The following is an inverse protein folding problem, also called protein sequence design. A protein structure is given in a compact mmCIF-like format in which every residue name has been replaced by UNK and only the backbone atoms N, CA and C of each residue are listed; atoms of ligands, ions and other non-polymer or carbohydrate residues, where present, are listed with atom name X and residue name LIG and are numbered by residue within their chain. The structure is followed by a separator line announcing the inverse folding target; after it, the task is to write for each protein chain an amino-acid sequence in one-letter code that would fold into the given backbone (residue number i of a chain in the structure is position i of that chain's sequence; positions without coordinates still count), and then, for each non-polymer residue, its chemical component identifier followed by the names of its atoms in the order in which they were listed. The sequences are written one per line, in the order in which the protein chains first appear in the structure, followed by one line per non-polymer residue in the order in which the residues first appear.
data_IF_156505638602
#
_entry.id   IF_156505638602
#
_cell.length_a   1.000
_cell.length_b   1.000
_cell.length_c   1.000
_cell.angle_alpha   90.00
_cell.angle_beta   90.00
_cell.angle_gamma   90.00
#
_symmetry.space_group_name_H-M   'P 1'
#
loop_
_entity.id
_entity.type
_entity.pdbx_description
1 polymer ?
#
# COMPACT_ATOMS: atom_id res chain seq x y z
N UNK A 1 -19.15 14.50 5.76
CA UNK A 1 -19.75 13.79 4.26
C UNK A 1 -18.49 14.08 3.57
N UNK A 2 -17.83 13.09 3.24
CA UNK A 2 -17.01 13.19 2.40
C UNK A 2 -17.16 13.22 1.06
N UNK A 3 -16.84 13.79 0.06
CA UNK A 3 -17.02 13.94 -0.96
C UNK A 3 -16.51 13.16 -1.95
N UNK A 4 -17.05 11.78 -3.09
CA UNK A 4 -16.52 10.82 -3.36
C UNK A 4 -15.38 11.37 -4.58
N UNK A 5 -14.16 11.18 -4.39
CA UNK A 5 -12.66 11.64 -5.16
C UNK A 5 -12.01 12.57 -4.71
N UNK A 6 -12.18 13.24 -3.32
CA UNK A 6 -11.94 14.52 -2.80
C UNK A 6 -10.01 13.73 -2.36
N UNK A 7 -10.74 12.05 -1.58
CA UNK A 7 -10.38 11.78 -0.14
C UNK A 7 -8.69 11.51 -0.96
N UNK A 8 -8.21 11.09 -2.46
CA UNK A 8 -7.04 10.69 -2.86
C UNK A 8 -6.36 12.14 -3.10
N UNK A 9 -6.99 13.17 -3.05
CA UNK A 9 -6.09 15.21 -2.99
C UNK A 9 -5.66 14.85 -1.71
N UNK A 10 -6.55 14.31 -0.83
CA UNK A 10 -5.70 14.52 0.56
C UNK A 10 -4.13 13.90 0.46
N UNK A 11 -4.60 12.79 0.61
CA UNK A 11 -3.29 12.08 0.66
C UNK A 11 -2.06 13.29 -0.32
N UNK A 12 -2.38 13.52 -1.46
CA UNK A 12 -1.75 13.51 -2.38
C UNK A 12 -0.85 15.33 -2.01
N UNK A 13 -1.92 16.11 -1.18
CA UNK A 13 -1.47 17.54 -0.62
C UNK A 13 -0.58 17.03 0.29
N UNK A 14 -0.85 16.08 1.45
CA UNK A 14 0.32 16.17 2.60
C UNK A 14 1.41 15.68 2.49
N UNK A 15 1.17 14.32 0.92
CA UNK A 15 2.57 14.04 0.74
C UNK A 15 3.79 15.20 0.21
N UNK A 16 2.93 16.09 -0.74
CA UNK A 16 3.73 16.94 -1.36
C UNK A 16 3.97 18.36 -0.05
N UNK A 17 3.57 18.25 0.66
CA UNK A 17 3.89 18.81 2.15
C UNK A 17 4.89 18.42 3.15
N UNK A 18 5.04 17.39 2.66
CA UNK A 18 6.07 15.77 3.59
C UNK A 18 5.76 15.60 4.68
N UNK A 19 4.13 15.97 4.76
CA UNK A 19 3.49 15.38 6.09
C UNK A 19 3.23 13.79 6.08
N UNK A 20 3.98 13.02 6.06
CA UNK A 20 4.28 11.75 5.66
C UNK A 20 3.38 10.82 6.43
N UNK A 21 3.56 10.83 7.74
CA UNK A 21 2.59 10.78 8.48
C UNK A 21 1.06 10.62 8.50
N UNK A 22 0.70 11.89 8.11
CA UNK A 22 -0.18 12.48 7.81
C UNK A 22 -0.94 12.00 6.47
N UNK A 23 -0.36 11.65 5.44
CA UNK A 23 -0.51 11.00 4.20
C UNK A 23 -0.70 9.73 4.56
N UNK A 24 0.05 8.98 5.27
CA UNK A 24 -0.14 7.60 5.16
C UNK A 24 -1.88 7.51 6.56
N UNK A 25 -1.94 8.23 7.38
CA UNK A 25 -3.31 7.98 8.59
C UNK A 25 -4.14 8.49 7.06
N UNK A 26 -4.40 8.98 6.12
CA UNK A 26 -5.26 9.37 5.19
C UNK A 26 -5.69 8.11 4.11
N UNK A 27 -4.23 7.71 4.06
CA UNK A 27 -4.49 6.62 2.76
C UNK A 27 -5.33 4.99 3.69
N UNK A 28 -4.58 5.12 5.01
CA UNK A 28 -5.76 3.97 6.02
C UNK A 28 -6.96 4.67 6.22
N UNK A 29 -7.20 5.67 6.42
CA UNK A 29 -9.11 6.21 6.51
C UNK A 29 -9.90 6.29 5.61
N UNK A 30 -8.94 6.42 3.93
CA UNK A 30 -10.49 6.31 2.75
C UNK A 30 -9.34 5.65 1.77
N UNK A 31 -10.39 5.10 0.57
CA UNK A 31 -9.82 4.49 -0.62
C UNK A 31 -9.02 5.02 -1.18
N UNK A 32 -7.33 4.86 -1.05
CA UNK A 32 -6.79 5.02 -2.18
C UNK A 32 -6.50 4.28 -2.99
N UNK A 33 -6.34 5.15 -4.43
CA UNK A 33 -6.01 4.39 -5.51
C UNK A 33 -4.81 3.48 -5.47
N UNK A 34 -4.96 2.06 -5.29
CA UNK A 34 -3.33 1.50 -5.19
C UNK A 34 -2.44 1.88 -6.23
N UNK A 35 -2.45 2.15 -7.61
CA UNK A 35 -1.39 2.28 -7.99
C UNK A 35 -0.51 3.51 -7.88
N UNK A 36 -1.92 4.43 -7.37
CA UNK A 36 -0.82 5.75 -6.94
C UNK A 36 -0.08 5.86 -5.62
N UNK A 37 -0.69 4.63 -4.90
CA UNK A 37 0.18 4.23 -3.09
C UNK A 37 1.58 3.23 -3.88
N UNK A 38 1.79 2.48 -4.91
CA UNK A 38 2.56 1.97 -5.54
C UNK A 38 3.44 3.15 -5.91
N UNK A 39 2.84 4.04 -6.87
CA UNK A 39 3.51 5.06 -7.25
C UNK A 39 4.28 6.12 -6.27
N UNK A 40 4.03 5.96 -4.94
CA UNK A 40 4.17 6.83 -4.10
C UNK A 40 5.56 6.00 -3.61
N UNK A 41 5.12 4.78 -2.93
CA UNK A 41 6.11 4.07 -2.60
C UNK A 41 7.11 3.43 -2.97
N UNK A 42 7.63 3.45 -4.51
CA UNK A 42 8.57 3.46 -5.51
C UNK A 42 9.13 4.72 -5.62
N UNK A 43 8.39 6.02 -5.89
CA UNK A 43 9.37 7.32 -5.52
C UNK A 43 9.78 8.08 -4.59
N UNK A 44 9.41 7.28 -3.17
CA UNK A 44 9.73 7.71 -1.96
C UNK A 44 11.11 6.05 -1.72
N UNK A 45 11.37 5.09 -1.75
CA UNK A 45 12.13 4.19 -1.47
C UNK A 45 13.91 4.09 -0.63
N UNK A 46 14.07 5.37 -1.93
CA UNK A 46 15.53 5.73 -1.93
C UNK A 46 15.39 6.97 -0.33
N UNK A 47 14.30 8.08 -0.68
CA UNK A 47 14.33 9.25 0.29
C UNK A 47 13.92 9.26 1.63
N UNK A 48 12.96 8.34 1.73
CA UNK A 48 11.91 7.97 2.77
C UNK A 48 11.24 6.93 2.98
N UNK A 49 11.97 6.18 3.60
CA UNK A 49 11.97 4.34 3.38
C UNK A 49 10.88 4.17 3.97
N UNK A 50 10.58 4.82 5.34
CA UNK A 50 9.32 4.37 6.32
C UNK A 50 7.89 4.95 5.27
N UNK A 51 8.17 6.06 4.99
CA UNK A 51 6.95 6.62 4.11
C UNK A 51 6.66 5.29 3.30
N UNK A 52 7.88 5.20 2.42
CA UNK A 52 7.73 4.18 1.23
C UNK A 52 6.87 2.64 2.03
N UNK A 53 7.74 2.08 2.74
CA UNK A 53 6.95 1.23 3.83
C UNK A 53 5.38 1.29 4.05
N UNK A 54 4.82 2.02 4.37
CA UNK A 54 3.47 2.47 4.51
C UNK A 54 2.54 2.32 3.45
N UNK A 55 3.15 3.18 2.77
CA UNK A 55 2.44 3.73 1.29
C UNK A 55 2.26 1.94 0.67
N UNK A 56 3.50 1.06 0.50
CA UNK A 56 3.25 -0.34 0.04
C UNK A 56 2.17 -0.92 0.69
N UNK A 57 2.17 -0.82 2.05
CA UNK A 57 1.49 -1.84 2.66
C UNK A 57 -0.30 -1.17 2.46
N UNK A 58 -0.16 -0.15 3.01
CA UNK A 58 -1.73 0.49 2.35
C UNK A 58 -2.24 0.25 0.98
N UNK A 59 -1.44 0.06 0.12
CA UNK A 59 -1.89 -0.43 -1.77
C UNK A 59 -2.07 -1.66 -1.53
N UNK A 60 -1.37 -2.66 -0.87
CA UNK A 60 -2.00 -4.21 -0.40
C UNK A 60 -3.09 -4.43 0.39
N UNK A 61 -3.09 -3.32 1.47
CA UNK A 61 -4.76 -3.34 2.20
C UNK A 61 -5.65 -3.23 0.94
N UNK A 62 -5.68 -2.02 0.03
CA UNK A 62 -6.89 -1.96 -0.76
C UNK A 62 -6.89 -2.73 -1.67
N UNK A 63 -5.82 -3.18 -2.30
CA UNK A 63 -5.85 -4.82 -3.08
C UNK A 63 -6.18 -5.62 -2.52
N UNK A 64 -6.12 -5.92 -1.68
CA UNK A 64 -7.30 -7.43 -0.49
C UNK A 64 -8.48 -6.92 -0.23
N UNK A 65 -9.03 -5.70 -0.05
CA UNK A 65 -10.45 -5.37 0.56
C UNK A 65 -10.88 -5.19 -1.10
N UNK A 66 -10.09 -5.44 -2.14
CA UNK A 66 -10.78 -5.31 -3.43
C UNK A 66 -11.19 -4.00 -4.14
N UNK A 67 -10.37 -2.78 -4.32
CA UNK A 67 -10.44 -2.07 -4.66
C UNK A 67 -9.37 -1.85 -5.93
N UNK A 68 -9.13 -0.96 -6.64
CA UNK A 68 -8.31 -0.48 -7.66
C UNK A 68 -9.11 -0.54 -9.47
N UNK A 69 -8.51 0.46 -9.57
CA UNK A 69 -8.90 0.45 -11.46
C UNK A 69 -7.61 -0.43 -12.27
N UNK A 70 -8.18 -1.49 -12.76
CA UNK A 70 -7.83 -2.01 -14.07
C UNK A 70 -5.63 -2.74 -13.01
N UNK A 71 -6.35 -3.07 -12.34
CA UNK A 71 -5.40 -3.60 -11.04
C UNK A 71 -5.00 -4.78 -11.71
N UNK A 72 -3.76 -5.39 -12.00
CA UNK A 72 -3.02 -6.43 -11.98
C UNK A 72 -2.03 -7.09 -11.11
N UNK A 73 -2.14 -8.55 -11.47
CA UNK A 73 -1.13 -9.44 -10.27
C UNK A 73 0.26 -8.80 -10.11
N UNK A 74 0.44 -7.63 -11.38
CA UNK A 74 2.15 -7.05 -11.51
C UNK A 74 2.06 -6.21 -10.36
N UNK A 75 1.10 -5.66 -10.29
CA UNK A 75 0.86 -4.40 -8.65
C UNK A 75 0.48 -4.95 -7.71
N UNK A 76 -0.16 -5.88 -7.46
CA UNK A 76 0.36 -6.77 -6.42
C UNK A 76 1.85 -6.99 -5.97
N UNK A 77 2.46 -7.97 -6.95
CA UNK A 77 4.08 -8.51 -6.51
C UNK A 77 4.86 -7.12 -6.24
N UNK A 78 4.02 -5.99 -7.41
CA UNK A 78 5.55 -4.47 -6.87
C UNK A 78 5.22 -4.06 -5.64
N UNK A 79 3.83 -4.13 -4.93
CA UNK A 79 4.03 -3.02 -3.48
C UNK A 79 4.15 -4.12 -2.76
N UNK A 80 4.19 -5.21 -2.91
CA UNK A 80 4.97 -6.63 -2.32
C UNK A 80 6.22 -6.46 -2.00
N UNK A 81 7.17 -6.13 -3.08
CA UNK A 81 8.47 -6.24 -3.04
C UNK A 81 9.32 -5.00 -3.10
N UNK A 82 8.46 -3.77 -3.17
CA UNK A 82 8.31 -2.25 -2.60
C UNK A 82 8.15 -2.27 -0.81
N UNK A 83 7.42 -3.24 -0.40
CA UNK A 83 7.12 -3.12 1.17
C UNK A 83 8.48 -4.05 1.81
N UNK A 84 8.81 -5.08 1.05
CA UNK A 84 10.21 -5.42 1.61
C UNK A 84 11.37 -4.88 1.48
N UNK A 85 11.81 -3.99 0.03
CA UNK A 85 12.68 -3.18 -0.16
C UNK A 85 12.80 -2.26 0.79
N UNK A 86 11.63 -1.57 1.01
CA UNK A 86 11.39 -0.55 2.13
C UNK A 86 11.68 -0.71 3.41
N UNK A 87 11.11 -1.84 4.01
CA UNK A 87 11.24 -2.38 5.27
C UNK A 87 13.06 -2.80 5.59
N UNK A 88 14.01 -3.07 4.83
CA UNK A 88 14.67 -3.51 4.69
C UNK A 88 15.78 -2.08 4.58
N UNK A 89 15.59 -1.20 4.30
CA UNK A 89 16.10 0.36 4.67
C UNK A 89 15.43 0.86 5.44
N UNK A 90 14.95 0.35 5.83
CA UNK A 90 14.21 1.16 7.47
C UNK A 90 14.61 0.33 8.36
N UNK A 91 15.49 -0.88 8.54
CA UNK A 91 15.64 -1.54 9.33
C UNK A 91 14.29 -2.27 10.53
N UNK A 92 13.28 -2.08 9.45
CA UNK A 92 12.03 -2.96 10.13
C UNK A 92 11.69 -4.19 9.29
N UNK A 93 11.53 -5.13 10.50
CA UNK A 93 11.44 -5.98 10.79
C UNK A 93 10.40 -7.05 10.72
N UNK A 94 9.69 -8.36 10.95
CA UNK A 94 8.35 -8.99 10.66
C UNK A 94 7.60 -8.21 9.68
N UNK A 95 8.22 -7.48 8.65
CA UNK A 95 6.86 -6.98 7.72
C UNK A 95 6.00 -7.65 6.78
N UNK A 96 6.70 -9.24 6.36
CA UNK A 96 6.19 -10.45 5.69
C UNK A 96 5.13 -10.80 6.75
N UNK A 97 5.65 -11.07 8.08
CA UNK A 97 4.25 -11.31 9.00
C UNK A 97 2.99 -10.29 9.34
N UNK A 98 3.31 -9.36 9.11
CA UNK A 98 2.44 -8.40 9.32
C UNK A 98 1.59 -8.05 7.76
N UNK A 99 1.84 -8.51 6.82
CA UNK A 99 1.87 -8.22 5.53
C UNK A 99 0.51 -9.47 5.69
N UNK A 100 0.98 -10.81 5.97
CA UNK A 100 0.83 -11.94 6.13
C UNK A 100 -1.12 -11.71 6.92
N UNK A 101 -0.75 -11.53 8.07
CA UNK A 101 -1.86 -10.97 9.42
C UNK A 101 -2.40 -10.33 8.99
N UNK A 102 -1.97 -8.94 7.76
CA UNK A 102 -3.15 -7.84 6.89
C UNK A 102 -4.06 -9.25 5.71
N UNK A 103 -3.41 -9.59 5.31
CA UNK A 103 -4.49 -10.39 4.49
C UNK A 103 -5.34 -11.77 5.26
N UNK A 104 -4.88 -12.14 6.20
CA UNK A 104 -5.65 -12.92 7.40
C UNK A 104 -7.00 -12.20 7.49
N UNK A 105 -6.85 -10.86 7.54
CA UNK A 105 -8.35 -10.22 8.91
C UNK A 105 -9.25 -10.09 7.26
N UNK A 106 -8.76 -9.71 5.95
CA UNK A 106 -9.65 -9.48 5.25
C UNK A 106 -10.28 -11.05 4.05
N UNK A 107 -11.50 -10.89 3.61
CA UNK A 107 -11.88 -12.36 3.00
C UNK A 107 -12.72 -11.50 1.39
N UNK A 108 -12.65 -12.15 0.91
CA UNK A 108 -13.47 -12.04 -0.54
C UNK A 108 -12.62 -12.04 -2.11
N UNK A 109 -12.63 -11.64 -3.52
CA UNK A 109 -12.50 -11.91 -4.23
C UNK A 109 -11.14 -11.16 -4.27
N UNK A 110 -10.87 -10.09 -4.15
CA UNK A 110 -9.25 -9.03 -3.88
C UNK A 110 -8.64 -9.93 -2.99
N UNK A 111 -8.55 -10.42 -1.82
CA UNK A 111 -8.28 -11.25 -0.95
C UNK A 111 -7.53 -12.14 -1.63
N UNK A 112 -8.60 -13.36 -2.08
CA UNK A 112 -8.18 -14.56 -3.40
C UNK A 112 -7.43 -13.96 -4.23
N UNK A 113 -7.22 -13.19 -5.12
CA UNK A 113 -6.56 -12.13 -6.02
C UNK A 113 -5.03 -12.08 -5.71
N UNK A 114 -4.96 -11.53 -4.72
CA UNK A 114 -4.37 -10.83 -3.41
C UNK A 114 -3.04 -11.78 -2.99
N UNK A 115 -3.55 -12.91 -2.79
CA UNK A 115 -3.31 -14.35 -1.80
C UNK A 115 -2.38 -15.40 -3.31
N UNK A 116 -3.28 -15.43 -4.45
CA UNK A 116 -2.77 -15.92 -6.10
C UNK A 116 -1.82 -15.55 -6.28
N UNK A 117 -1.68 -14.27 -6.48
CA UNK A 117 -0.16 -13.86 -6.83
C UNK A 117 1.17 -13.35 -5.68
N UNK A 118 0.77 -13.90 -4.18
CA UNK A 118 2.06 -13.88 -3.63
C UNK A 118 2.19 -15.04 -3.27
N UNK A 119 1.62 -16.10 -3.32
CA UNK A 119 1.70 -18.15 -2.84
C UNK A 119 3.50 -18.52 -3.34
N UNK A 120 4.02 -17.47 -4.55
CA UNK A 120 5.40 -18.09 -4.12
C UNK A 120 6.11 -17.46 -3.97
N UNK A 121 5.97 -16.53 -3.17
CA UNK A 121 6.89 -15.23 -2.28
C UNK A 121 6.82 -15.25 -1.11
N UNK A 122 5.51 -15.68 -0.25
CA UNK A 122 5.23 -15.98 1.25
C UNK A 122 5.93 -17.26 1.67
#
# INVERSE_FOLDING_TARGET
MTIPGEEGKWFATAKELKLYGLALQLADQSPCEPKTLIRAARDFLESEPAFSLGAAIAALRWLNEGWGYEVTGMDVVEAYDLALAAAERSQIDNVSDQIRALLDRTYGDGNTFVRQFLSGRM
#
